data_IF_423563350779
#
_entry.id   IF_423563350779
#
_cell.length_a   1.000
_cell.length_b   1.000
_cell.length_c   1.000
_cell.angle_alpha   90.00
_cell.angle_beta   90.00
_cell.angle_gamma   90.00
#
_symmetry.space_group_name_H-M   'P 1'
#
loop_
_entity.id
_entity.type
_entity.pdbx_description
1 polymer ?
#
# COMPACT_ATOMS: atom_id res chain seq x y z
N UNK A 1 -13.17 -21.42 13.03
CA UNK A 1 -12.85 -20.21 12.91
C UNK A 1 -11.16 -20.01 14.23
N UNK A 2 -11.88 -20.14 15.69
CA UNK A 2 -10.31 -20.27 16.48
C UNK A 2 -9.49 -21.44 16.34
N UNK A 3 -9.84 -22.61 15.66
CA UNK A 3 -9.40 -23.76 15.48
C UNK A 3 -8.19 -23.49 14.07
N UNK A 4 -8.33 -22.60 13.71
CA UNK A 4 -7.06 -22.05 12.23
C UNK A 4 -8.33 -22.96 11.28
N UNK A 5 -9.57 -23.27 10.94
CA UNK A 5 -10.03 -23.92 10.14
C UNK A 5 -10.14 -23.28 9.22
N UNK A 6 -9.74 -21.87 8.56
CA UNK A 6 -10.16 -21.02 8.44
C UNK A 6 -10.96 -20.98 7.03
N UNK A 7 -10.53 -21.94 5.99
CA UNK A 7 -10.85 -22.41 4.53
C UNK A 7 -12.43 -22.79 4.97
N UNK A 8 -12.59 -23.88 5.98
CA UNK A 8 -13.80 -24.52 6.19
C UNK A 8 -14.91 -23.66 6.64
N UNK A 9 -14.23 -22.87 7.93
CA UNK A 9 -15.12 -21.95 7.99
C UNK A 9 -15.68 -20.68 7.20
N UNK A 10 -14.66 -20.05 6.13
CA UNK A 10 -14.98 -18.77 5.12
C UNK A 10 -16.50 -19.94 4.09
N UNK A 11 -16.23 -21.27 3.66
CA UNK A 11 -17.45 -21.87 3.03
C UNK A 11 -18.72 -21.60 3.55
N UNK A 12 -19.01 -22.28 4.97
CA UNK A 12 -20.05 -22.35 6.00
C UNK A 12 -20.54 -20.50 6.06
N UNK A 13 -19.55 -20.19 6.36
CA UNK A 13 -19.93 -18.61 6.43
C UNK A 13 -21.08 -18.02 5.41
N UNK A 14 -20.33 -18.05 4.72
CA UNK A 14 -20.58 -17.18 2.95
C UNK A 14 -21.74 -18.29 2.69
N UNK A 15 -22.19 -19.97 2.67
CA UNK A 15 -23.58 -20.13 3.22
C UNK A 15 -24.97 -19.25 3.62
N UNK A 16 -23.78 -18.94 4.50
CA UNK A 16 -25.14 -18.01 6.14
C UNK A 16 -25.29 -16.69 5.72
N UNK A 17 -24.49 -16.66 4.73
CA UNK A 17 -24.39 -14.95 4.33
C UNK A 17 -26.08 -14.71 3.08
N UNK A 18 -25.95 -16.02 2.56
CA UNK A 18 -26.86 -16.10 1.43
C UNK A 18 -28.38 -16.48 1.85
N UNK A 19 -28.46 -17.33 2.94
CA UNK A 19 -29.64 -17.90 3.58
C UNK A 19 -30.31 -16.71 4.63
N UNK A 20 -29.36 -15.94 5.15
CA UNK A 20 -29.61 -15.33 6.33
C UNK A 20 -29.60 -13.57 5.64
N UNK A 21 -29.98 -13.80 4.69
CA UNK A 21 -29.95 -12.09 4.17
C UNK A 21 -31.19 -11.18 4.96
N UNK A 22 -30.45 -9.94 5.59
CA UNK A 22 -31.22 -9.08 6.25
C UNK A 22 -31.49 -9.23 7.02
N UNK A 23 -30.78 -10.27 8.55
CA UNK A 23 -30.14 -10.28 9.67
C UNK A 23 -28.92 -10.14 9.89
N UNK A 24 -28.90 -9.21 11.59
CA UNK A 24 -27.88 -9.37 12.07
C UNK A 24 -26.33 -10.57 11.88
N UNK A 25 -26.75 -11.79 11.99
CA UNK A 25 -25.98 -12.77 11.57
C UNK A 25 -25.48 -12.94 10.19
N UNK A 26 -26.12 -12.52 8.86
CA UNK A 26 -25.58 -11.79 7.65
C UNK A 26 -24.39 -11.16 7.88
N UNK A 27 -24.67 -10.30 8.49
CA UNK A 27 -23.48 -9.16 8.91
C UNK A 27 -22.72 -9.36 9.44
N UNK A 28 -22.61 -10.21 11.06
CA UNK A 28 -21.32 -10.62 11.47
C UNK A 28 -20.45 -12.04 10.27
N UNK A 29 -21.62 -12.60 9.81
CA UNK A 29 -20.88 -13.88 9.01
C UNK A 29 -19.82 -13.35 7.39
N UNK A 30 -20.35 -11.89 7.13
CA UNK A 30 -19.68 -10.95 6.22
C UNK A 30 -18.08 -10.64 6.46
N UNK A 31 -18.50 -10.68 7.91
CA UNK A 31 -17.07 -9.63 8.80
C UNK A 31 -15.96 -10.87 8.92
N UNK A 32 -16.78 -11.84 9.57
CA UNK A 32 -16.23 -13.10 10.24
C UNK A 32 -15.37 -13.82 8.51
N UNK A 33 -15.69 -13.96 7.46
CA UNK A 33 -15.46 -14.46 6.28
C UNK A 33 -14.69 -13.72 5.59
N UNK A 34 -14.66 -12.24 6.23
CA UNK A 34 -12.91 -11.86 5.54
C UNK A 34 -11.86 -11.75 6.66
N UNK A 35 -12.27 -12.22 7.98
CA UNK A 35 -11.59 -12.59 9.21
C UNK A 35 -10.65 -13.91 8.48
N UNK A 36 -11.25 -14.58 8.33
CA UNK A 36 -10.93 -15.89 7.60
C UNK A 36 -10.04 -15.83 6.46
N UNK A 37 -10.44 -15.18 5.62
CA UNK A 37 -9.47 -15.34 4.09
C UNK A 37 -8.23 -14.23 4.97
N UNK A 38 -8.15 -13.32 5.92
CA UNK A 38 -7.29 -13.02 6.40
C UNK A 38 -6.18 -13.52 7.28
N UNK A 39 -6.83 -14.21 7.75
CA UNK A 39 -6.07 -15.25 9.09
C UNK A 39 -5.51 -16.56 7.63
N UNK A 40 -5.58 -16.76 6.26
CA UNK A 40 -5.21 -17.70 5.58
C UNK A 40 -4.06 -16.91 4.95
N UNK A 41 -3.68 -15.53 5.19
CA UNK A 41 -3.00 -15.09 4.52
C UNK A 41 -3.30 -14.25 3.03
N UNK A 42 -4.62 -14.82 2.72
CA UNK A 42 -5.06 -13.97 1.16
C UNK A 42 -5.46 -12.36 1.53
N UNK A 43 -4.69 -11.90 1.71
CA UNK A 43 -4.85 -10.48 1.79
C UNK A 43 -5.92 -9.50 0.71
N UNK A 44 -6.13 -10.12 -0.50
CA UNK A 44 -6.61 -9.28 -1.60
C UNK A 44 -7.91 -9.52 -1.18
N UNK A 45 -8.43 -11.00 -1.19
CA UNK A 45 -9.48 -11.23 -1.06
C UNK A 45 -10.79 -10.96 0.96
N UNK A 46 -9.36 -10.46 1.55
CA UNK A 46 -9.48 -10.33 2.47
C UNK A 46 -10.16 -8.31 2.46
N UNK A 47 -9.62 -8.38 2.18
CA UNK A 47 -9.88 -6.56 2.07
C UNK A 47 -10.69 -6.46 0.90
N UNK A 48 -11.32 -7.46 0.16
CA UNK A 48 -12.30 -7.26 -0.74
C UNK A 48 -13.85 -7.45 -0.20
N UNK A 49 -13.72 -8.31 1.26
CA UNK A 49 -15.11 -8.69 2.20
C UNK A 49 -15.07 -7.69 2.98
N UNK A 50 -13.46 -6.96 3.15
CA UNK A 50 -13.69 -5.86 4.43
C UNK A 50 -14.38 -4.69 3.63
N UNK A 51 -14.13 -4.44 2.73
CA UNK A 51 -14.75 -3.43 1.19
C UNK A 51 -16.63 -3.56 1.40
N UNK A 52 -16.75 -4.80 1.47
CA UNK A 52 -18.07 -5.29 1.11
C UNK A 52 -18.66 -5.39 1.97
N UNK A 53 -18.60 -5.66 3.34
CA UNK A 53 -18.87 -5.23 4.60
C UNK A 53 -19.10 -3.47 4.95
N UNK A 54 -18.20 -2.94 4.97
CA UNK A 54 -18.59 -1.65 5.32
C UNK A 54 -19.33 -0.41 4.31
N UNK A 55 -19.60 -1.10 3.04
CA UNK A 55 -20.26 -0.47 2.19
C UNK A 55 -21.98 -1.34 2.28
N UNK A 56 -22.02 -2.46 2.78
CA UNK A 56 -23.03 -2.50 2.77
C UNK A 56 -24.04 -2.38 4.34
N UNK A 57 -22.98 -2.48 5.31
CA UNK A 57 -23.36 -1.95 6.91
C UNK A 57 -22.30 -0.58 7.28
N UNK A 58 -22.43 0.45 6.70
CA UNK A 58 -21.90 1.65 7.16
C UNK A 58 -21.78 2.06 8.58
N UNK A 59 -22.88 1.63 9.11
CA UNK A 59 -23.15 1.88 10.67
C UNK A 59 -23.47 0.19 11.24
N UNK A 60 -22.70 -0.51 11.04
CA UNK A 60 -22.69 -2.11 11.44
C UNK A 60 -21.81 -1.94 12.79
N UNK A 61 -21.68 -2.91 13.63
CA UNK A 61 -21.14 -3.47 14.54
C UNK A 61 -19.38 -2.94 14.24
N UNK A 62 -19.18 -4.13 13.20
CA UNK A 62 -17.51 -4.65 12.81
C UNK A 62 -16.96 -2.70 11.67
N UNK A 63 -17.94 -1.85 11.65
CA UNK A 63 -17.52 -0.90 10.53
C UNK A 63 -16.71 -0.32 10.61
N UNK A 64 -15.84 0.43 11.63
CA UNK A 64 -14.68 0.58 12.52
C UNK A 64 -13.73 -0.38 11.83
N UNK A 65 -13.42 -1.63 12.67
CA UNK A 65 -12.65 -3.10 12.28
C UNK A 65 -12.78 -3.40 10.94
N UNK A 66 -13.53 -3.48 10.04
CA UNK A 66 -13.75 -3.56 9.04
C UNK A 66 -12.95 -2.46 7.70
N UNK A 67 -12.94 -1.40 8.02
CA UNK A 67 -12.27 -0.32 7.30
C UNK A 67 -10.59 -0.58 7.52
N UNK A 68 -10.74 -0.82 8.84
CA UNK A 68 -9.00 -0.54 9.24
C UNK A 68 -8.38 -1.96 9.15
N UNK A 69 -9.31 -3.19 9.04
CA UNK A 69 -8.48 -4.79 8.04
C UNK A 69 -8.87 -4.22 7.01
N UNK A 70 -9.16 -3.87 5.98
CA UNK A 70 -9.02 -2.93 4.74
C UNK A 70 -8.02 -2.44 4.30
N UNK A 71 -7.39 -1.43 5.00
CA UNK A 71 -6.53 -0.79 4.84
C UNK A 71 -5.08 -2.06 5.26
N UNK A 72 -5.19 -2.86 6.30
CA UNK A 72 -4.08 -3.42 7.07
C UNK A 72 -3.61 -4.54 5.98
N UNK A 73 -4.86 -5.61 5.58
CA UNK A 73 -4.80 -6.43 4.51
C UNK A 73 -4.11 -5.71 2.97
N UNK A 74 -4.36 -4.50 2.91
CA UNK A 74 -3.52 -4.00 1.75
C UNK A 74 -2.40 -3.58 1.65
N UNK A 75 -2.32 -3.51 2.99
CA UNK A 75 -0.79 -2.81 3.79
C UNK A 75 0.12 -4.23 3.52
N UNK A 76 -0.26 -5.58 3.95
CA UNK A 76 0.25 -6.84 3.89
C UNK A 76 0.69 -7.46 2.72
N UNK A 77 -0.36 -6.84 1.78
CA UNK A 77 -0.22 -7.31 0.23
C UNK A 77 0.99 -6.05 -0.84
N UNK A 78 1.69 -5.40 -0.10
CA UNK A 78 2.64 -3.98 -1.00
C UNK A 78 3.48 -4.92 -1.22
N UNK A 79 4.04 -4.99 -2.17
CA UNK A 79 5.44 -5.38 -2.79
C UNK A 79 6.29 -4.39 -2.21
N UNK A 80 7.46 -5.11 -2.52
CA UNK A 80 9.21 -4.65 -3.01
C UNK A 80 8.68 -3.56 -2.97
N UNK A 81 9.89 -2.11 -2.74
CA UNK A 81 9.93 -1.02 -3.13
C UNK A 81 10.49 -1.17 -5.30
N UNK A 82 10.94 -2.14 -6.25
CA UNK A 82 11.17 -2.39 -7.22
C UNK A 82 10.35 -2.51 -8.07
N UNK A 83 9.06 -3.15 -7.53
CA UNK A 83 8.07 -3.71 -8.15
C UNK A 83 7.25 -2.10 -8.44
N UNK A 84 6.17 -2.49 -9.49
CA UNK A 84 4.77 -1.50 -9.39
C UNK A 84 4.62 -1.24 -8.22
N UNK A 85 3.93 -0.08 -7.52
CA UNK A 85 3.50 0.52 -6.73
C UNK A 85 2.06 0.81 -6.27
N UNK A 86 1.10 -0.01 -7.37
CA UNK A 86 -0.13 0.97 -7.82
C UNK A 86 -0.78 0.19 -6.29
N UNK A 87 -0.36 -1.35 -5.72
CA UNK A 87 -0.90 -1.78 -4.94
C UNK A 87 -0.92 -0.74 -3.27
N UNK A 88 0.92 -0.40 -3.01
CA UNK A 88 1.21 0.94 -1.87
C UNK A 88 0.07 1.99 -2.00
N UNK A 89 0.33 2.82 -3.18
CA UNK A 89 -0.95 3.68 -3.19
C UNK A 89 -2.19 3.74 -2.63
N UNK A 90 -3.03 2.47 -3.66
CA UNK A 90 -4.26 1.90 -2.92
C UNK A 90 -4.21 2.01 -1.37
N UNK A 91 -3.02 1.22 -0.83
CA UNK A 91 -3.23 1.06 0.74
C UNK A 91 -3.34 1.91 1.51
N UNK A 92 -2.53 2.90 1.01
CA UNK A 92 -2.16 4.54 1.45
C UNK A 92 -3.37 5.25 1.56
N UNK A 93 -4.44 5.37 0.34
CA UNK A 93 -5.38 6.03 0.55
C UNK A 93 -6.53 5.45 1.54
N UNK A 94 -6.41 3.96 1.69
CA UNK A 94 -7.41 3.06 2.58
C UNK A 94 -7.24 3.62 3.69
N UNK A 95 -5.94 3.88 4.45
CA UNK A 95 -5.81 3.91 5.47
C UNK A 95 -5.83 5.61 5.80
N UNK A 96 -5.45 6.46 5.03
CA UNK A 96 -5.39 8.07 5.14
C UNK A 96 -7.34 8.09 5.18
N UNK A 97 -8.10 7.31 4.46
CA UNK A 97 -9.56 7.41 4.85
C UNK A 97 -10.36 7.13 5.95
N UNK A 98 -9.47 5.39 6.24
CA UNK A 98 -9.72 5.70 7.67
C UNK A 98 -9.32 6.10 8.54
N UNK A 99 -8.62 6.68 8.57
CA UNK A 99 -8.35 8.31 9.85
C UNK A 99 -9.23 9.24 9.83
N UNK A 100 -9.76 9.83 8.14
CA UNK A 100 -10.60 10.67 8.29
C UNK A 100 -12.31 10.16 8.96
N UNK A 101 -12.62 9.23 8.95
CA UNK A 101 -13.83 8.50 9.54
C UNK A 101 -13.33 8.49 10.49
N UNK A 102 -12.23 7.88 11.22
CA UNK A 102 -12.42 7.22 12.98
C UNK A 102 -10.89 8.10 13.46
N UNK A 103 -11.14 9.45 13.53
CA UNK A 103 -9.83 10.04 13.61
C UNK A 103 -9.14 10.06 15.68
N UNK A 104 -10.36 9.48 16.07
CA UNK A 104 -9.74 8.79 17.29
C UNK A 104 -9.69 7.35 17.87
N UNK A 105 -9.57 6.44 16.54
CA UNK A 105 -9.85 5.55 16.34
C UNK A 105 -8.55 5.05 17.88
N UNK A 106 -8.65 3.91 18.45
CA UNK A 106 -7.39 3.19 19.23
C UNK A 106 -6.57 2.52 18.09
N UNK A 107 -7.34 1.97 16.54
CA UNK A 107 -5.98 1.71 15.81
C UNK A 107 -5.37 2.99 15.29
N UNK A 108 -5.66 4.54 15.54
CA UNK A 108 -5.53 5.33 14.84
C UNK A 108 -3.43 5.28 14.53
N UNK A 109 -2.73 5.14 16.07
CA UNK A 109 -1.25 5.30 16.09
C UNK A 109 -0.99 4.01 14.56
N UNK A 110 -1.68 2.86 14.91
CA UNK A 110 -0.94 1.66 14.23
C UNK A 110 -1.17 2.17 12.92
N UNK A 111 -2.43 2.81 12.45
CA UNK A 111 -2.12 3.17 10.92
C UNK A 111 -1.37 4.30 10.75
N UNK A 112 -0.92 5.49 11.18
CA UNK A 112 0.11 6.50 10.66
C UNK A 112 1.25 5.52 10.90
N UNK A 113 2.11 4.38 11.89
CA UNK A 113 3.04 3.82 11.48
C UNK A 113 2.70 2.60 10.06
N UNK A 114 1.73 2.25 10.03
CA UNK A 114 1.65 1.51 8.32
C UNK A 114 1.62 2.98 7.50
N UNK A 115 1.54 3.86 7.41
CA UNK A 115 1.42 5.19 6.72
C UNK A 115 2.90 5.46 6.81
N UNK A 116 3.81 5.75 7.75
CA UNK A 116 5.01 6.08 7.27
C UNK A 116 5.69 4.79 6.48
N UNK A 117 5.35 3.58 7.02
CA UNK A 117 5.92 2.54 6.45
C UNK A 117 5.73 2.48 4.86
N UNK A 118 4.69 2.73 4.03
CA UNK A 118 4.54 2.82 2.88
C UNK A 118 4.80 3.80 2.33
N UNK A 119 5.35 5.05 3.14
CA UNK A 119 5.93 6.25 2.41
C UNK A 119 7.43 5.99 2.24
N UNK A 120 7.97 5.16 3.23
CA UNK A 120 9.35 4.60 3.14
C UNK A 120 9.69 4.03 1.94
N UNK A 121 8.72 2.70 2.06
CA UNK A 121 8.61 2.35 0.81
C UNK A 121 8.44 2.75 -0.70
N UNK A 122 7.73 3.82 -0.88
CA UNK A 122 7.98 4.38 -2.28
C UNK A 122 9.37 5.57 -2.59
N UNK A 123 9.61 6.07 -1.24
CA UNK A 123 11.17 7.04 -0.92
C UNK A 123 11.93 5.97 -1.36
N UNK A 124 11.83 4.35 -0.87
CA UNK A 124 13.36 3.63 -1.34
C UNK A 124 13.16 2.92 -3.01
N UNK A 125 11.99 2.78 -3.52
CA UNK A 125 11.35 2.92 -4.88
C UNK A 125 12.52 4.00 -5.70
N UNK A 126 12.10 5.38 -5.29
CA UNK A 126 12.87 6.71 -6.00
C UNK A 126 14.56 7.13 -6.03
N UNK A 127 14.85 6.50 -4.07
CA UNK A 127 16.28 6.26 -4.52
C UNK A 127 17.08 5.32 -5.25
N UNK A 128 16.33 3.76 -5.23
CA UNK A 128 17.23 2.94 -6.03
C UNK A 128 17.20 3.38 -7.17
N UNK A 129 16.01 4.36 -8.23
CA UNK A 129 15.82 4.88 -9.54
C UNK A 129 17.19 6.23 -9.59
N UNK A 130 16.82 6.95 -8.35
CA UNK A 130 18.46 8.04 -8.60
C UNK A 130 19.84 7.35 -8.52
N UNK A 131 19.72 6.27 -7.57
CA UNK A 131 21.01 5.49 -7.78
C UNK A 131 21.38 4.50 -9.18
N UNK A 132 20.24 4.16 -9.56
CA UNK A 132 20.68 3.77 -10.78
C UNK A 132 20.83 5.24 -11.94
N UNK A 133 20.84 5.66 -12.19
CA UNK A 133 21.14 6.79 -12.69
C UNK A 133 22.32 7.55 -12.53
N UNK A 134 22.68 7.53 -10.94
CA UNK A 134 24.05 7.79 -11.08
C UNK A 134 25.13 6.81 -11.04
N UNK A 135 24.85 5.28 -11.10
CA UNK A 135 25.48 4.19 -11.19
C UNK A 135 26.15 4.46 -13.25
N UNK A 136 25.10 4.79 -13.86
CA UNK A 136 24.77 5.00 -15.30
C UNK A 136 25.73 6.20 -15.82
N UNK A 137 25.95 7.07 -15.01
CA UNK A 137 26.72 8.20 -15.08
C UNK A 137 26.68 8.55 -17.13
N UNK A 138 27.84 9.06 -17.15
CA UNK A 138 27.46 9.81 -18.94
C UNK A 138 27.18 8.44 -19.56
N UNK A 139 26.91 7.40 -19.44
CA UNK A 139 26.36 6.55 -20.33
C UNK A 139 25.18 6.41 -21.13
N UNK A 140 24.45 7.04 -22.49
CA UNK A 140 23.44 7.15 -23.01
C UNK A 140 22.91 6.06 -23.60
N UNK A 141 23.27 5.31 -23.73
CA UNK A 141 22.80 3.58 -23.92
C UNK A 141 22.73 3.99 -25.43
N UNK A 142 23.00 4.76 -26.42
CA UNK A 142 23.01 4.55 -27.69
C UNK A 142 23.81 5.69 -28.66
N UNK A 143 25.65 4.77 -28.97
CA UNK A 143 26.39 5.51 -29.69
C UNK A 143 26.22 6.30 -30.73
N UNK A 144 24.90 5.56 -31.87
CA UNK A 144 24.29 6.54 -33.29
C UNK A 144 23.94 7.22 -32.57
N UNK A 145 22.90 7.58 -31.58
CA UNK A 145 22.16 9.45 -31.72
C UNK A 145 23.27 10.44 -30.74
N UNK A 146 24.69 10.35 -30.07
CA UNK A 146 25.13 10.77 -29.61
C UNK A 146 25.60 12.00 -30.18
N UNK A 147 25.39 12.05 -31.71
CA UNK A 147 25.95 12.97 -32.20
C UNK A 147 25.10 14.29 -32.80
N UNK A 148 23.50 14.43 -32.86
CA UNK A 148 22.90 14.62 -33.80
C UNK A 148 21.78 15.36 -32.79
N UNK A 149 21.85 14.87 -31.85
CA UNK A 149 20.75 15.52 -30.62
C UNK A 149 20.67 16.66 -29.64
N UNK A 150 20.12 17.81 -29.78
CA UNK A 150 20.53 18.75 -28.48
C UNK A 150 20.37 18.33 -27.33
N UNK A 151 19.33 17.20 -27.14
CA UNK A 151 19.99 16.36 -25.43
C UNK A 151 21.22 15.66 -25.54
N UNK A 152 22.54 15.57 -26.17
CA UNK A 152 23.58 14.63 -26.92
C UNK A 152 24.01 15.69 -24.94
N UNK A 153 23.97 16.38 -24.38
CA UNK A 153 24.16 16.67 -22.97
C UNK A 153 23.47 16.26 -22.08
N UNK A 154 22.41 15.57 -22.33
CA UNK A 154 21.32 14.91 -21.11
C UNK A 154 22.76 14.24 -20.30
N UNK A 155 22.99 13.99 -19.32
CA UNK A 155 23.72 12.72 -18.49
C UNK A 155 22.74 12.82 -17.16
N UNK A 156 22.92 11.32 -17.27
CA UNK A 156 22.12 10.75 -15.95
C UNK A 156 22.67 11.29 -14.83
N UNK A 157 23.65 12.14 -14.48
CA UNK A 157 23.70 12.84 -12.88
C UNK A 157 22.66 13.52 -12.79
N UNK A 158 22.51 14.11 -13.66
CA UNK A 158 21.41 15.69 -13.88
C UNK A 158 20.12 15.08 -13.65
N UNK A 159 19.82 13.56 -13.96
CA UNK A 159 18.27 12.89 -13.87
C UNK A 159 18.27 12.35 -12.63
N UNK A 160 19.49 12.33 -11.69
CA UNK A 160 19.85 11.62 -10.84
C UNK A 160 19.54 13.09 -9.60
N UNK A 161 19.81 13.97 -9.47
CA UNK A 161 19.59 15.12 -8.99
C UNK A 161 18.27 15.51 -8.99
N UNK A 162 17.79 15.26 -9.71
CA UNK A 162 16.25 16.15 -10.01
C UNK A 162 15.33 14.84 -9.57
N UNK A 163 15.55 14.08 -9.78
CA UNK A 163 15.30 12.61 -8.65
C UNK A 163 15.14 12.46 -7.35
N UNK A 164 16.01 12.79 -6.60
CA UNK A 164 16.71 12.99 -5.35
C UNK A 164 16.07 14.17 -4.76
N UNK A 165 15.85 15.58 -5.69
CA UNK A 165 15.19 16.47 -5.30
C UNK A 165 14.18 16.52 -4.81
N UNK A 166 13.09 15.66 -6.33
CA UNK A 166 11.33 15.74 -5.74
C UNK A 166 11.27 14.27 -4.75
N UNK A 167 12.17 13.15 -4.74
CA UNK A 167 11.92 12.50 -3.56
C UNK A 167 11.88 12.95 -2.11
N UNK A 168 12.86 14.09 -1.74
CA UNK A 168 13.03 15.06 -0.75
C UNK A 168 11.81 15.83 -0.28
N UNK A 169 11.53 16.22 -1.69
CA UNK A 169 10.13 17.35 -1.62
C UNK A 169 8.85 16.41 -1.38
N UNK A 170 8.93 14.85 -1.79
CA UNK A 170 7.52 14.21 -1.82
C UNK A 170 7.55 13.54 -0.46
N UNK A 171 8.64 12.86 0.11
CA UNK A 171 8.87 12.27 1.20
C UNK A 171 10.10 12.78 2.27
N UNK A 172 9.56 14.05 2.54
CA UNK A 172 10.71 14.70 3.92
C UNK A 172 10.71 14.31 4.93
N UNK A 173 10.75 13.46 5.31
CA UNK A 173 10.49 12.49 6.91
C UNK A 173 10.55 10.99 6.56
N UNK A 174 11.03 10.58 5.22
CA UNK A 174 11.53 9.60 4.66
C UNK A 174 13.23 8.77 5.68
N UNK A 175 13.32 7.41 5.48
CA UNK A 175 15.06 6.80 5.82
C UNK A 175 15.68 7.54 5.32
N UNK A 176 15.40 7.35 4.03
CA UNK A 176 16.38 7.69 2.83
C UNK A 176 17.00 9.65 2.77
N UNK A 177 16.70 9.99 3.32
CA UNK A 177 17.16 11.49 3.62
C UNK A 177 18.16 11.88 3.24
N UNK A 178 19.05 11.08 3.94
CA UNK A 178 20.70 11.69 4.46
C UNK A 178 21.33 10.95 2.79
N UNK A 179 21.04 10.28 2.42
CA UNK A 179 21.29 9.31 1.00
C UNK A 179 21.08 9.78 -0.57
N UNK A 180 19.79 10.72 -0.05
CA UNK A 180 19.50 11.00 -1.21
C UNK A 180 20.16 12.93 -1.00
N UNK A 181 20.53 13.09 -0.37
CA UNK A 181 21.05 14.54 -0.24
C UNK A 181 22.86 14.15 -0.67
N UNK A 182 23.09 12.95 -0.09
CA UNK A 182 24.56 12.71 -0.82
C UNK A 182 24.63 12.74 -2.35
N UNK A 183 23.39 12.01 -2.64
CA UNK A 183 23.63 11.75 -4.22
C UNK A 183 23.43 13.20 -5.07
N UNK A 184 22.62 14.30 -4.41
CA UNK A 184 22.12 15.55 -5.08
C UNK A 184 23.84 16.45 -4.84
N UNK A 185 25.08 15.83 -4.03
CA UNK A 185 26.39 16.97 -4.02
C UNK A 185 27.30 16.57 -5.05
#
# INVERSE_FOLDING_TARGET
YMMGKYSKAAVLLAELISIMKGTDKAEESLFMVGMCYYGMGDNETASHYFTTYYNSYPRGVYAEEARFYTGKSLYMAVPEPRLDQTATVKAIKELQLFLEYYPQSDYSETVHNMLYDLQNNLAQKEYETAKLYYNLGPYTGNFNYASTSPDANANNYESCVITAQNALKEYPYCIQREEFAILIL
#
